data_IF_582081082739
#
_entry.id   IF_582081082739
#
_cell.length_a   1.000
_cell.length_b   1.000
_cell.length_c   1.000
_cell.angle_alpha   90.00
_cell.angle_beta   90.00
_cell.angle_gamma   90.00
#
_symmetry.space_group_name_H-M   'P 1'
#
loop_
_entity.id
_entity.type
_entity.pdbx_description
1 polymer ?
#
# COMPACT_ATOMS: atom_id res chain seq x y z
N UNK A 1 -18.09 -40.54 12.70
CA UNK A 1 -17.40 -39.86 13.62
C UNK A 1 -17.29 -38.06 13.28
N UNK A 2 -18.08 -37.67 13.79
CA UNK A 2 -17.76 -35.87 13.75
C UNK A 2 -16.64 -34.82 13.38
N UNK A 3 -17.25 -33.74 12.70
CA UNK A 3 -16.56 -33.19 11.24
C UNK A 3 -15.59 -32.26 12.04
N UNK A 4 -15.29 -30.94 11.21
CA UNK A 4 -15.06 -29.73 11.38
C UNK A 4 -13.12 -29.13 11.54
N UNK A 5 -12.67 -29.15 11.11
CA UNK A 5 -11.91 -27.80 10.61
C UNK A 5 -12.39 -26.71 9.87
N UNK A 6 -13.42 -26.10 10.23
CA UNK A 6 -13.75 -25.00 10.95
C UNK A 6 -13.85 -23.46 9.87
N UNK A 7 -14.56 -23.24 9.81
CA UNK A 7 -15.02 -21.39 9.21
C UNK A 7 -15.05 -20.78 10.09
N UNK A 8 -13.40 -19.77 9.96
CA UNK A 8 -12.96 -18.83 10.88
C UNK A 8 -12.42 -18.37 9.76
N UNK A 9 -12.48 -17.04 9.41
CA UNK A 9 -13.47 -15.96 9.76
C UNK A 9 -13.94 -15.34 8.43
N UNK A 10 -15.56 -15.32 8.08
CA UNK A 10 -15.72 -13.88 7.43
C UNK A 10 -15.83 -12.48 8.37
N UNK A 11 -14.30 -11.80 8.33
CA UNK A 11 -14.78 -10.69 8.47
C UNK A 11 -14.02 -9.91 7.56
N UNK A 12 -14.80 -8.70 6.76
CA UNK A 12 -14.81 -7.61 5.71
C UNK A 12 -13.53 -7.53 5.16
N UNK A 13 -13.08 -8.43 4.53
CA UNK A 13 -11.36 -8.54 4.09
C UNK A 13 -11.48 -7.52 2.71
N UNK A 14 -11.01 -5.86 2.89
CA UNK A 14 -10.21 -4.62 2.45
C UNK A 14 -9.43 -6.01 1.49
N UNK A 15 -10.12 -5.75 0.51
CA UNK A 15 -8.87 -6.78 -0.28
C UNK A 15 -7.56 -6.43 -0.68
N UNK A 16 -6.69 -7.29 0.03
CA UNK A 16 -5.45 -7.13 0.35
C UNK A 16 -5.19 -7.86 -1.10
N UNK A 17 -4.01 -7.61 -2.05
CA UNK A 17 -3.78 -8.40 -3.17
C UNK A 17 -2.30 -8.76 -2.82
N UNK A 18 -2.18 -9.84 -2.56
CA UNK A 18 -0.03 -9.95 -2.34
C UNK A 18 -0.12 -9.89 -3.59
N UNK A 19 1.18 -9.51 -4.01
CA UNK A 19 1.73 -9.77 -5.49
C UNK A 19 3.51 -9.78 -5.54
N UNK A 20 4.16 -11.18 -5.62
CA UNK A 20 5.12 -11.50 -5.98
C UNK A 20 5.81 -9.96 -7.06
N UNK A 21 6.79 -9.49 -6.86
CA UNK A 21 7.78 -8.85 -7.62
C UNK A 21 8.53 -9.43 -8.48
N UNK A 22 7.88 -9.11 -9.95
CA UNK A 22 8.78 -9.48 -11.44
C UNK A 22 9.38 -8.92 -12.14
N UNK A 23 9.45 -7.68 -11.81
CA UNK A 23 9.71 -6.13 -12.03
C UNK A 23 8.53 -6.02 -13.35
N UNK A 24 8.98 -5.69 -14.43
CA UNK A 24 7.78 -5.05 -15.33
C UNK A 24 6.62 -5.78 -15.42
N UNK A 25 6.70 -7.11 -15.24
CA UNK A 25 5.04 -8.23 -14.62
C UNK A 25 4.39 -7.56 -13.96
N UNK A 26 5.44 -7.18 -12.93
CA UNK A 26 4.50 -6.80 -11.34
C UNK A 26 3.76 -5.06 -11.57
N UNK A 27 4.19 -4.21 -12.50
CA UNK A 27 4.44 -3.19 -12.83
C UNK A 27 3.21 -2.79 -14.36
N UNK A 28 3.42 -3.92 -14.87
CA UNK A 28 1.93 -4.42 -15.97
C UNK A 28 0.53 -4.30 -15.84
N UNK A 29 0.80 -5.24 -14.00
CA UNK A 29 -0.29 -5.66 -13.36
C UNK A 29 -1.01 -4.60 -12.29
N UNK A 30 0.13 -4.70 -11.37
CA UNK A 30 -0.35 -3.64 -10.34
C UNK A 30 -1.63 -2.30 -10.76
N UNK A 31 -1.51 -1.92 -11.48
CA UNK A 31 -2.15 -0.30 -11.69
C UNK A 31 -3.98 -0.94 -11.73
N UNK A 32 -3.92 -2.56 -12.55
CA UNK A 32 -5.16 -2.56 -12.55
C UNK A 32 -5.57 -3.61 -11.10
N UNK A 33 -4.76 -4.16 -10.56
CA UNK A 33 -5.20 -4.52 -9.19
C UNK A 33 -5.45 -3.57 -7.92
N UNK A 34 -4.69 -2.60 -8.04
CA UNK A 34 -5.42 -1.25 -7.25
C UNK A 34 -6.15 -0.65 -7.68
N UNK A 35 -6.68 -0.86 -8.88
CA UNK A 35 -7.77 -0.39 -8.80
C UNK A 35 -9.24 -1.42 -8.40
N UNK A 36 -9.11 -3.10 -8.19
CA UNK A 36 -9.95 -3.80 -7.54
C UNK A 36 -9.79 -3.42 -5.85
N UNK A 37 -8.75 -3.13 -5.43
CA UNK A 37 -8.08 -3.67 -4.21
C UNK A 37 -7.61 -2.32 -3.40
N UNK A 38 -8.31 -1.97 -2.34
CA UNK A 38 -7.98 -1.01 -1.67
C UNK A 38 -6.35 -0.97 -0.79
N UNK A 39 -5.72 -2.44 -1.11
CA UNK A 39 -4.46 -2.73 -0.09
C UNK A 39 -3.65 -3.83 -1.19
N UNK A 40 -2.44 -3.11 -1.48
CA UNK A 40 -1.77 -4.22 -2.27
C UNK A 40 -0.46 -3.93 -1.43
N UNK A 41 0.02 -5.50 -1.32
CA UNK A 41 1.46 -5.68 -0.63
C UNK A 41 2.03 -6.11 -2.09
N UNK A 42 3.02 -5.55 -2.26
CA UNK A 42 4.66 -6.40 -2.88
C UNK A 42 5.49 -6.52 -2.21
N UNK A 43 5.47 -8.31 -2.55
CA UNK A 43 6.74 -9.04 -1.60
C UNK A 43 7.89 -9.00 -3.05
N UNK A 44 8.99 -8.07 -2.28
CA UNK A 44 10.36 -7.92 -3.00
C UNK A 44 10.90 -9.38 -2.67
N UNK A 45 12.00 -9.93 -3.30
CA UNK A 45 13.12 -10.75 -3.22
C UNK A 45 13.45 -10.31 -1.65
N UNK A 46 14.36 -11.45 -1.09
CA UNK A 46 15.02 -11.25 0.13
C UNK A 46 16.23 -10.65 -0.73
N UNK A 47 16.76 -10.61 -1.77
CA UNK A 47 18.06 -10.09 -2.06
C UNK A 47 18.20 -8.43 -1.70
N UNK A 48 16.89 -7.53 -1.87
CA UNK A 48 16.76 -6.40 -1.55
C UNK A 48 16.84 -6.02 -0.30
N UNK A 49 16.57 -6.72 1.01
CA UNK A 49 16.52 -5.89 2.29
C UNK A 49 17.86 -5.15 2.87
N UNK A 50 19.39 -6.02 2.09
CA UNK A 50 20.16 -4.79 2.39
C UNK A 50 20.02 -3.41 1.51
N UNK A 51 19.76 -3.32 0.23
CA UNK A 51 19.79 -2.01 -0.50
C UNK A 51 18.16 -1.46 0.23
N UNK A 52 17.37 -1.72 0.39
CA UNK A 52 16.10 -0.74 1.12
C UNK A 52 16.87 -0.34 2.35
N UNK A 53 17.33 -1.31 3.29
CA UNK A 53 17.46 -0.84 4.49
C UNK A 53 19.24 0.39 4.25
N UNK A 54 20.02 0.17 3.50
CA UNK A 54 21.12 0.97 3.13
C UNK A 54 20.35 2.21 2.08
N UNK A 55 19.18 2.26 1.74
CA UNK A 55 18.72 3.91 0.95
C UNK A 55 18.24 4.43 2.78
N UNK A 56 17.33 3.56 3.17
CA UNK A 56 16.55 4.02 4.64
C UNK A 56 16.96 4.54 5.27
N UNK A 57 18.04 4.17 6.34
CA UNK A 57 19.04 3.98 7.13
C UNK A 57 20.67 4.34 6.67
N UNK A 58 20.79 5.26 5.67
CA UNK A 58 22.07 5.62 5.47
C UNK A 58 23.49 5.68 5.97
N UNK A 59 22.99 6.30 7.33
CA UNK A 59 23.96 5.89 8.86
C UNK A 59 24.01 5.15 9.57
N UNK A 60 23.39 3.54 9.07
CA UNK A 60 22.88 2.81 10.30
C UNK A 60 24.70 2.60 10.85
N UNK A 61 24.73 2.34 11.95
CA UNK A 61 25.85 1.65 12.36
C UNK A 61 26.35 0.10 11.81
N UNK A 62 27.47 -0.16 11.46
CA UNK A 62 28.09 -1.83 11.28
C UNK A 62 26.99 -2.53 12.96
N UNK A 63 26.71 -3.55 11.94
CA UNK A 63 26.32 -4.67 12.73
C UNK A 63 24.44 -4.41 13.54
N UNK A 64 24.00 -3.14 13.01
CA UNK A 64 22.68 -2.95 13.07
C UNK A 64 22.03 -4.03 12.31
N UNK A 65 20.73 -4.37 12.94
CA UNK A 65 19.47 -5.61 12.35
C UNK A 65 18.75 -4.75 10.96
N UNK A 66 19.12 -5.53 9.97
CA UNK A 66 18.64 -4.97 8.60
C UNK A 66 17.05 -5.35 8.79
N UNK A 67 16.28 -4.49 9.75
CA UNK A 67 14.86 -4.40 9.58
C UNK A 67 14.84 -2.84 9.38
N UNK A 68 13.52 -2.82 8.19
CA UNK A 68 12.90 -1.63 7.37
C UNK A 68 11.16 -1.68 8.36
N UNK A 69 10.73 -0.67 8.44
CA UNK A 69 9.88 -0.52 9.16
C UNK A 69 9.77 1.37 8.66
N UNK A 70 9.27 1.76 7.25
CA UNK A 70 8.91 2.76 7.12
C UNK A 70 8.38 2.82 6.27
N UNK A 71 7.24 3.99 7.16
CA UNK A 71 5.81 4.21 6.26
C UNK A 71 5.84 5.89 5.49
N UNK A 72 4.84 6.19 5.02
CA UNK A 72 4.88 7.61 3.93
C UNK A 72 3.60 7.47 2.89
N UNK A 73 4.14 8.26 2.34
CA UNK A 73 3.20 8.32 0.57
C UNK A 73 3.89 7.99 -0.66
N UNK A 74 3.64 8.51 -1.39
CA UNK A 74 4.23 8.25 -2.75
C UNK A 74 5.59 8.43 -2.83
N UNK A 75 5.98 9.55 -2.32
CA UNK A 75 7.35 9.56 -1.84
C UNK A 75 8.26 8.35 -1.92
N UNK A 76 7.78 7.73 -1.00
CA UNK A 76 8.40 6.11 -0.44
C UNK A 76 8.84 5.35 -1.62
N UNK A 77 7.76 5.20 -2.85
CA UNK A 77 8.14 4.71 -3.97
C UNK A 77 8.92 4.81 -4.98
N UNK A 78 9.34 6.64 -4.84
CA UNK A 78 10.65 6.86 -5.42
C UNK A 78 11.91 6.65 -4.82
N UNK A 79 12.13 6.68 -3.70
CA UNK A 79 12.87 6.71 -3.38
C UNK A 79 13.27 4.71 -3.05
N UNK A 80 12.20 3.67 -3.04
CA UNK A 80 12.45 2.31 -3.74
C UNK A 80 12.79 2.45 -5.04
N UNK A 81 12.36 3.38 -6.15
CA UNK A 81 13.03 3.23 -7.26
C UNK A 81 14.38 3.25 -7.54
N UNK A 82 15.02 4.54 -6.61
CA UNK A 82 16.61 4.53 -6.98
C UNK A 82 17.14 3.55 -6.55
N UNK A 83 16.88 2.24 -6.02
CA UNK A 83 17.10 1.06 -6.07
C UNK A 83 17.12 -0.29 -7.30
N UNK A 84 18.77 -0.05 -7.85
CA UNK A 84 19.08 -0.85 -8.87
C UNK A 84 18.04 -2.15 -9.04
N UNK A 85 17.06 -2.54 -10.20
CA UNK A 85 16.07 -3.25 -10.23
C UNK A 85 15.02 -2.84 -9.42
N UNK A 86 14.54 -2.01 -9.13
CA UNK A 86 13.26 -1.77 -8.55
C UNK A 86 13.07 -0.22 -9.17
N UNK A 87 13.47 -0.05 -10.45
CA UNK A 87 12.99 1.47 -10.98
C UNK A 87 11.99 1.24 -11.70
N UNK A 88 11.61 0.14 -11.77
CA UNK A 88 9.88 0.23 -12.52
C UNK A 88 9.12 0.67 -11.38
N UNK A 89 9.26 0.85 -10.13
CA UNK A 89 8.27 1.09 -8.63
C UNK A 89 8.19 2.42 -8.81
N UNK A 90 8.74 3.86 -9.40
CA UNK A 90 8.14 4.72 -9.86
C UNK A 90 7.02 4.66 -10.82
N UNK A 91 6.85 3.98 -11.99
CA UNK A 91 5.70 4.18 -12.76
C UNK A 91 4.69 3.62 -12.24
N UNK A 92 4.58 2.61 -10.89
CA UNK A 92 3.59 2.55 -9.48
C UNK A 92 3.08 4.01 -9.03
N UNK A 93 4.22 4.52 -8.57
CA UNK A 93 3.78 5.67 -8.03
C UNK A 93 2.77 6.68 -8.97
N UNK A 94 3.11 6.87 -10.08
CA UNK A 94 2.97 7.79 -11.35
C UNK A 94 1.50 7.31 -11.79
N UNK A 95 0.90 6.12 -11.50
CA UNK A 95 -0.31 5.51 -11.99
C UNK A 95 -1.14 5.56 -10.28
N UNK A 96 -0.57 6.33 -9.29
CA UNK A 96 -1.13 6.16 -7.99
C UNK A 96 -1.50 7.68 -7.53
N UNK A 97 -2.96 8.19 -6.84
CA UNK A 97 -3.27 9.11 -6.76
C UNK A 97 -2.50 10.28 -5.59
N UNK A 98 -1.99 11.04 -5.98
CA UNK A 98 -1.19 11.74 -5.15
C UNK A 98 -1.67 12.37 -3.39
N UNK A 99 -2.66 12.03 -3.03
CA UNK A 99 -3.77 12.13 -1.95
C UNK A 99 -4.28 11.13 -1.82
N UNK A 100 -3.91 10.39 -0.36
CA UNK A 100 -4.99 9.65 0.35
C UNK A 100 -4.03 8.34 -0.04
N UNK A 101 -2.94 7.91 -0.65
CA UNK A 101 -1.91 6.48 -0.61
C UNK A 101 -1.04 6.64 0.58
N UNK A 102 -1.50 5.44 1.25
CA UNK A 102 -0.06 5.54 2.22
C UNK A 102 0.76 3.88 1.65
N UNK A 103 2.11 4.40 1.61
CA UNK A 103 2.79 3.53 1.59
C UNK A 103 3.80 3.16 2.86
N UNK A 104 3.75 1.52 3.00
CA UNK A 104 4.66 1.26 4.13
C UNK A 104 5.87 0.30 3.20
N UNK A 105 7.23 0.85 3.93
CA UNK A 105 8.30 -0.46 3.40
C UNK A 105 8.66 -1.20 4.51
N UNK A 106 8.40 -2.21 4.54
CA UNK A 106 8.96 -3.46 6.11
C UNK A 106 9.98 -4.51 5.11
N UNK A 107 10.14 -5.04 6.19
CA UNK A 107 11.28 -6.41 6.51
C UNK A 107 10.92 -7.55 6.76
N UNK A 108 10.23 -8.25 6.53
CA UNK A 108 11.19 -8.88 5.22
C UNK A 108 10.57 -7.66 4.06
N UNK A 109 11.58 -7.50 3.07
CA UNK A 109 11.48 -7.06 2.03
C UNK A 109 9.84 -6.80 1.17
N UNK A 110 9.11 -6.34 1.55
CA UNK A 110 8.28 -5.87 0.96
C UNK A 110 7.05 -4.23 1.17
N UNK A 111 6.50 -3.91 0.03
CA UNK A 111 6.03 -2.56 0.02
C UNK A 111 4.66 -2.66 0.27
N UNK A 112 3.88 -2.31 0.97
CA UNK A 112 2.58 -2.68 1.01
C UNK A 112 2.35 -0.79 0.76
N UNK A 113 1.17 -1.27 0.17
CA UNK A 113 0.18 0.39 -0.92
C UNK A 113 -1.03 0.24 -0.44
N UNK A 114 -1.45 1.06 0.93
CA UNK A 114 -2.88 1.57 0.67
C UNK A 114 -3.39 2.60 0.14
N UNK A 115 -4.95 2.49 -0.20
CA UNK A 115 -5.72 3.09 -0.86
C UNK A 115 -6.47 3.66 -0.05
N UNK A 116 -6.50 4.88 0.73
CA UNK A 116 -7.72 5.04 1.39
C UNK A 116 -8.91 5.51 0.85
N UNK A 117 -10.41 5.08 0.48
CA UNK A 117 -11.00 5.16 -0.27
C UNK A 117 -10.89 7.12 -0.02
N UNK A 118 -10.37 7.80 -0.48
CA UNK A 118 -11.08 9.07 -1.27
C UNK A 118 -12.76 9.06 -0.50
N UNK A 119 -12.88 9.51 0.23
CA UNK A 119 -14.45 9.37 1.20
C UNK A 119 -15.51 10.50 -0.24
N UNK A 120 -15.71 9.03 -1.03
CA UNK A 120 -17.12 9.91 -1.63
C UNK A 120 -18.30 9.79 -0.62
N UNK A 121 -18.37 11.15 -0.13
CA UNK A 121 -19.92 11.95 0.71
C UNK A 121 -19.49 11.97 2.04
N UNK A 122 -19.22 12.99 2.90
CA UNK A 122 -20.53 13.41 3.16
C UNK A 122 -20.16 15.29 2.83
N UNK A 123 -21.01 15.81 1.73
CA UNK A 123 -21.60 16.88 2.07
C UNK A 123 -22.75 16.72 2.17
N UNK A 124 -23.17 16.35 3.43
CA UNK A 124 -24.73 16.57 3.12
C UNK A 124 -25.00 17.51 3.89
N UNK A 125 -24.87 18.72 3.06
CA UNK A 125 -25.72 19.55 2.86
C UNK A 125 -27.26 19.43 3.48
N UNK A 126 -27.57 19.63 4.74
CA UNK A 126 -29.17 20.31 5.22
C UNK A 126 -28.95 21.63 4.71
N UNK A 127 -29.36 21.88 3.17
CA UNK A 127 -30.44 23.19 3.44
C UNK A 127 -31.38 22.56 4.44
N UNK A 128 -31.29 23.28 5.64
CA UNK A 128 -32.65 23.34 6.66
C UNK A 128 -33.47 23.92 5.78
N UNK A 129 -34.71 23.43 5.33
CA UNK A 129 -35.80 23.87 4.80
C UNK A 129 -35.76 25.46 5.57
N UNK A 130 -35.89 26.70 4.85
CA UNK A 130 -36.18 27.97 5.15
C UNK A 130 -38.07 27.11 5.84
N UNK A 131 -37.70 28.04 7.09
CA UNK A 131 -39.32 28.10 7.38
C UNK A 131 -40.43 28.84 6.40
N UNK A 132 -41.18 27.99 6.41
CA UNK A 132 -42.74 28.33 5.84
C UNK A 132 -43.75 27.24 6.79
N UNK A 133 -44.74 27.45 7.40
CA UNK A 133 -46.43 27.25 7.56
C UNK A 133 -46.88 25.93 8.31
N UNK A 134 -47.96 26.54 9.26
CA UNK A 134 -48.32 25.77 9.97
C UNK A 134 -48.26 25.25 11.58
N UNK A 135 -48.84 25.51 12.61
CA UNK A 135 -50.28 26.15 12.77
C UNK A 135 -50.30 27.36 14.03
#
# INVERSE_FOLDING_TARGET
>A
MKPEQDRESKMDKEPLIELPWHGQETIANAPKLLDQARQVKITLPANYNHSLFSVFHPGAPPGHPEAVDVSGGRELLVTVASIKGLEGIARLADGLPAEGVMVQVVSPPAIIMTLEPLSAELPNLRPSPISDDQA
#
